data_IF_976603653505
#
_entry.id   IF_976603653505
#
_cell.length_a   1.000
_cell.length_b   1.000
_cell.length_c   1.000
_cell.angle_alpha   90.00
_cell.angle_beta   90.00
_cell.angle_gamma   90.00
#
_symmetry.space_group_name_H-M   'P 1'
#
loop_
_entity.id
_entity.type
_entity.pdbx_description
1 polymer ?
#
# COMPACT_ATOMS: atom_id res chain seq x y z
N UNK A 1 9.61 -1.54 -5.31
CA UNK A 1 11.12 -2.28 -5.97
C UNK A 1 9.96 -2.53 -7.17
N UNK A 2 11.43 -2.67 -8.57
CA UNK A 2 10.66 -2.94 -9.61
C UNK A 2 11.38 -4.32 -10.04
N UNK A 3 10.58 -5.12 -10.58
CA UNK A 3 10.63 -6.52 -11.25
C UNK A 3 10.38 -6.57 -12.90
N UNK A 4 10.78 -7.38 -13.30
CA UNK A 4 10.76 -7.67 -14.84
C UNK A 4 9.89 -8.50 -15.15
N UNK A 5 9.24 -8.86 -16.00
CA UNK A 5 7.95 -10.23 -16.46
C UNK A 5 7.77 -10.25 -17.57
N UNK A 6 8.47 -10.97 -18.79
CA UNK A 6 8.10 -10.92 -19.88
C UNK A 6 8.33 -9.91 -20.75
N UNK A 7 9.28 -9.16 -20.03
CA UNK A 7 9.52 -7.96 -21.00
C UNK A 7 8.94 -6.47 -20.27
N UNK A 8 8.21 -6.96 -19.18
CA UNK A 8 7.57 -5.72 -19.07
C UNK A 8 8.25 -5.38 -17.50
N UNK A 9 7.97 -4.03 -17.18
CA UNK A 9 8.83 -3.35 -15.85
C UNK A 9 7.78 -3.07 -15.27
N UNK A 10 7.66 -3.67 -13.97
CA UNK A 10 6.66 -3.76 -12.87
C UNK A 10 7.25 -2.99 -11.62
N UNK A 11 6.38 -2.04 -11.30
CA UNK A 11 6.59 -1.57 -10.11
C UNK A 11 5.91 -1.96 -8.73
N UNK A 12 6.30 -2.65 -7.96
CA UNK A 12 5.40 -3.34 -6.81
C UNK A 12 6.07 -2.55 -5.88
N UNK A 13 4.45 -1.69 -4.92
CA UNK A 13 4.74 -1.23 -3.95
C UNK A 13 3.64 -1.27 -2.69
N UNK A 14 3.39 -1.62 -1.64
CA UNK A 14 2.90 -1.43 -0.21
C UNK A 14 1.62 -0.70 -0.79
N UNK A 15 1.83 0.52 -1.13
CA UNK A 15 1.38 2.28 -1.38
C UNK A 15 1.39 2.84 -0.61
N UNK A 16 1.48 2.55 0.89
CA UNK A 16 1.47 3.46 1.97
C UNK A 16 2.15 4.67 2.09
N UNK A 17 2.88 4.87 1.65
CA UNK A 17 3.38 6.19 1.09
C UNK A 17 3.05 7.25 -0.54
N UNK A 18 2.10 6.22 -0.96
CA UNK A 18 1.24 7.00 -2.23
C UNK A 18 0.88 8.35 -1.50
N UNK A 19 0.04 8.88 -0.59
CA UNK A 19 -0.47 9.81 -0.78
C UNK A 19 0.89 10.81 0.10
N UNK A 20 1.02 12.03 -0.78
CA UNK A 20 2.10 13.16 -0.04
C UNK A 20 1.57 13.96 1.03
N UNK A 21 0.60 13.90 1.29
CA UNK A 21 -0.69 14.49 1.89
C UNK A 21 -1.00 14.20 3.42
N UNK A 22 -0.75 12.77 3.46
CA UNK A 22 -0.53 11.95 4.88
C UNK A 22 0.71 11.99 5.73
N UNK A 23 0.71 13.43 5.61
CA UNK A 23 2.32 13.66 6.66
C UNK A 23 2.20 13.28 8.33
N UNK A 24 1.30 13.31 8.98
CA UNK A 24 0.91 12.20 10.38
C UNK A 24 1.63 11.75 9.68
N UNK A 25 0.99 10.48 8.92
CA UNK A 25 1.51 8.89 8.57
C UNK A 25 2.68 8.47 8.37
N UNK A 26 3.34 9.88 7.35
CA UNK A 26 4.82 9.70 6.98
C UNK A 26 6.06 10.09 8.31
N UNK A 27 5.50 11.14 8.75
CA UNK A 27 6.22 11.22 10.16
C UNK A 27 6.54 10.66 11.44
N UNK A 28 5.48 9.84 11.41
CA UNK A 28 5.20 8.54 12.20
C UNK A 28 5.76 7.54 11.87
N UNK A 29 5.84 7.39 10.68
CA UNK A 29 6.56 6.09 9.86
C UNK A 29 8.13 6.51 10.17
N UNK A 30 8.26 7.46 10.32
CA UNK A 30 9.72 7.85 10.28
C UNK A 30 9.93 8.29 11.37
N UNK A 31 9.76 8.42 12.50
CA UNK A 31 9.85 7.75 14.00
C UNK A 31 9.69 6.40 14.50
N UNK A 32 8.93 5.83 13.92
CA UNK A 32 8.76 4.15 14.55
C UNK A 32 9.66 3.13 13.55
N UNK A 33 10.74 3.91 12.69
CA UNK A 33 11.56 3.52 11.95
C UNK A 33 12.94 4.13 12.07
N UNK A 34 12.94 4.71 13.14
CA UNK A 34 14.35 5.61 13.96
C UNK A 34 15.10 4.60 14.41
N UNK A 35 16.57 4.52 14.84
CA UNK A 35 17.15 3.60 15.41
C UNK A 35 16.89 3.97 16.52
N UNK A 36 16.76 4.96 17.16
CA UNK A 36 15.87 5.26 18.89
C UNK A 36 14.88 4.01 19.27
N UNK A 37 13.95 4.34 18.21
CA UNK A 37 12.31 3.40 18.13
C UNK A 37 13.04 2.06 18.20
N UNK A 38 13.75 1.26 17.48
CA UNK A 38 14.70 0.21 17.47
C UNK A 38 15.30 -0.08 18.29
N UNK A 39 15.90 0.73 18.44
CA UNK A 39 16.44 0.26 20.32
C UNK A 39 15.82 -0.13 21.28
N UNK A 40 14.78 0.76 21.81
CA UNK A 40 13.38 0.47 22.45
C UNK A 40 12.90 -0.75 22.00
N UNK A 41 12.10 -1.24 21.05
CA UNK A 41 11.53 -2.00 20.82
C UNK A 41 12.67 -3.52 21.25
N UNK A 42 14.06 -3.37 20.99
CA UNK A 42 14.98 -4.64 21.33
C UNK A 42 14.88 -4.70 22.55
N UNK A 43 15.14 -3.57 23.60
CA UNK A 43 15.36 -3.93 24.65
C UNK A 43 14.11 -3.63 25.83
N UNK A 44 13.13 -3.46 25.49
CA UNK A 44 12.15 -2.96 26.35
C UNK A 44 11.06 -4.58 26.40
N UNK A 45 10.80 -4.99 27.77
CA UNK A 45 9.93 -6.49 27.71
C UNK A 45 8.72 -5.90 26.85
N UNK A 46 8.67 -7.31 26.34
CA UNK A 46 7.71 -7.46 24.92
C UNK A 46 6.13 -7.28 25.49
N UNK A 47 6.13 -7.48 26.76
CA UNK A 47 4.48 -7.17 27.42
C UNK A 47 4.18 -5.51 27.37
N UNK A 48 5.21 -4.50 27.46
CA UNK A 48 5.47 -3.38 27.56
C UNK A 48 5.37 -2.78 26.16
N UNK A 49 6.21 -3.21 25.48
CA UNK A 49 5.87 -3.64 23.67
C UNK A 49 4.54 -3.53 23.03
N UNK A 50 3.87 -4.82 23.28
CA UNK A 50 2.74 -4.97 22.79
C UNK A 50 1.30 -4.11 23.57
N UNK A 51 1.88 -3.84 25.09
CA UNK A 51 0.58 -2.88 25.35
C UNK A 51 0.53 -1.20 24.69
N UNK A 52 1.76 -1.16 24.42
CA UNK A 52 1.75 0.50 23.46
C UNK A 52 0.75 0.04 21.90
N UNK A 53 1.52 -1.20 21.27
CA UNK A 53 1.13 -1.17 19.85
C UNK A 53 -0.34 -1.34 19.74
N UNK A 54 -0.78 -2.38 21.36
CA UNK A 54 -2.31 -2.72 20.93
C UNK A 54 -2.99 -1.28 21.20
N UNK A 55 -2.62 -0.14 21.90
CA UNK A 55 -3.79 1.14 21.98
C UNK A 55 -2.89 1.51 21.26
N UNK A 56 -1.84 2.05 20.25
CA UNK A 56 -1.56 2.96 19.26
C UNK A 56 -3.01 2.28 17.82
N UNK A 57 -2.61 0.50 17.92
CA UNK A 57 -3.35 0.31 17.05
C UNK A 57 -5.31 0.73 16.64
N UNK A 58 -5.56 0.64 17.97
CA UNK A 58 -7.13 1.21 18.43
C UNK A 58 -7.13 2.54 18.14
N UNK A 59 -6.24 3.43 18.78
CA UNK A 59 -6.21 4.50 17.92
C UNK A 59 -6.16 5.22 16.30
N UNK A 60 -4.98 4.58 15.66
CA UNK A 60 -5.29 4.33 14.80
C UNK A 60 -6.29 3.83 13.82
N UNK A 61 -7.36 2.78 14.52
CA UNK A 61 -8.59 2.35 13.50
C UNK A 61 -9.45 3.12 13.96
N UNK A 62 -9.51 4.24 15.04
CA UNK A 62 -10.74 4.94 15.58
C UNK A 62 -10.57 6.51 14.48
N UNK A 63 -9.55 6.49 13.92
CA UNK A 63 -9.28 7.96 12.78
C UNK A 63 -9.09 7.42 11.64
N UNK A 64 -9.19 5.91 11.32
CA UNK A 64 -8.76 5.45 9.52
C UNK A 64 -9.96 5.57 9.14
N UNK A 65 -11.64 5.94 9.02
CA UNK A 65 -12.65 6.47 8.52
C UNK A 65 -12.92 7.43 8.22
N UNK A 66 -12.54 8.31 9.22
CA UNK A 66 -12.65 9.69 8.39
C UNK A 66 -11.45 10.05 7.46
N UNK A 67 -10.06 9.37 7.83
CA UNK A 67 -9.01 9.66 6.36
C UNK A 67 -9.23 8.96 5.43
N UNK A 68 -10.02 7.68 5.11
CA UNK A 68 -10.43 7.21 3.88
C UNK A 68 -11.53 7.90 3.34
N UNK A 69 -12.62 8.73 4.17
CA UNK A 69 -14.01 9.72 3.13
C UNK A 69 -12.69 10.81 2.71
N UNK A 70 -11.92 11.38 3.36
CA UNK A 70 -11.38 12.89 3.11
C UNK A 70 -10.35 12.25 1.80
N UNK A 71 -9.93 11.05 1.83
CA UNK A 71 -8.70 10.39 0.42
C UNK A 71 -9.28 9.30 -0.10
N UNK A 72 -10.01 9.48 -1.00
CA UNK A 72 -10.37 8.45 -2.14
C UNK A 72 -9.31 8.11 -2.54
N UNK A 73 -9.37 6.22 -2.15
CA UNK A 73 -8.14 5.76 -2.47
C UNK A 73 -7.91 5.57 -4.50
N UNK A 74 -8.42 6.00 -4.95
CA UNK A 74 -8.06 6.49 -6.66
C UNK A 74 -7.56 7.72 -7.00
N UNK A 75 -7.93 8.62 -6.06
CA UNK A 75 -7.32 10.00 -6.59
C UNK A 75 -5.84 10.42 -6.25
N UNK A 76 -5.55 9.50 -5.11
CA UNK A 76 -4.22 8.96 -4.20
C UNK A 76 -3.77 8.20 -5.51
N UNK A 77 -3.81 6.97 -5.68
CA UNK A 77 -3.38 5.83 -6.44
C UNK A 77 -2.93 5.91 -8.13
N UNK A 78 -3.81 7.05 -8.36
CA UNK A 78 -3.36 6.97 -10.08
C UNK A 78 -2.03 8.50 -10.41
N UNK A 79 -2.63 9.04 -9.43
CA UNK A 79 -1.03 10.33 -10.02
C UNK A 79 0.00 9.52 -9.32
N UNK A 80 0.10 8.41 -8.42
CA UNK A 80 0.88 8.05 -7.76
C UNK A 80 1.65 6.95 -8.88
N UNK A 81 0.78 5.80 -9.57
CA UNK A 81 0.96 5.00 -10.54
C UNK A 81 1.40 5.70 -11.88
N UNK A 82 0.97 7.57 -12.36
CA UNK A 82 1.39 8.11 -13.34
C UNK A 82 3.05 8.65 -12.92
N UNK A 83 3.67 8.90 -12.04
CA UNK A 83 4.86 9.29 -11.84
C UNK A 83 5.97 7.92 -12.09
N UNK A 84 5.57 6.48 -12.00
CA UNK A 84 6.34 5.20 -11.96
C UNK A 84 6.40 5.34 -13.54
N UNK A 85 4.86 5.34 -14.30
CA UNK A 85 4.98 4.93 -15.60
C UNK A 85 5.71 6.12 -16.61
N UNK A 86 6.16 7.26 -15.92
CA UNK A 86 6.62 8.05 -16.56
C UNK A 86 8.25 7.97 -16.80
N UNK A 87 8.45 7.46 -15.70
CA UNK A 87 9.73 6.43 -15.54
C UNK A 87 10.04 5.31 -16.40
N UNK A 88 9.20 5.02 -17.19
CA UNK A 88 9.36 3.94 -17.93
C UNK A 88 8.78 2.13 -17.31
N UNK A 89 8.08 2.31 -16.44
CA UNK A 89 7.77 1.52 -15.85
C UNK A 89 6.00 1.01 -16.86
N UNK A 90 5.72 -0.52 -17.04
CA UNK A 90 4.69 -0.50 -17.98
C UNK A 90 3.61 -0.74 -16.85
N UNK A 91 3.94 -1.14 -15.79
CA UNK A 91 2.64 -1.72 -14.38
C UNK A 91 3.06 -1.14 -13.26
N UNK A 92 2.28 -0.94 -12.59
CA UNK A 92 2.05 0.12 -11.28
C UNK A 92 1.81 -1.02 -10.35
N UNK A 93 1.56 -2.03 -9.04
CA UNK A 93 0.81 -2.79 -8.42
C UNK A 93 1.06 -2.26 -7.39
N UNK A 94 0.17 -1.40 -6.46
CA UNK A 94 0.26 -1.56 -5.13
C UNK A 94 -0.97 -1.80 -4.11
N UNK A 95 -1.00 -1.73 -2.81
CA UNK A 95 -2.16 -2.40 -1.68
C UNK A 95 -2.07 -1.17 -0.58
N UNK A 96 -2.36 -1.33 0.46
CA UNK A 96 -2.75 -0.55 1.41
C UNK A 96 -3.94 0.52 1.40
N UNK A 97 -4.69 0.62 0.46
CA UNK A 97 -5.75 1.00 0.38
C UNK A 97 -7.18 0.60 0.60
N UNK A 98 -6.68 -0.99 0.37
CA UNK A 98 -8.31 -2.24 0.24
C UNK A 98 -9.16 -1.71 -0.65
N UNK A 99 -8.65 -1.36 -1.94
CA UNK A 99 -9.27 -0.93 -2.74
C UNK A 99 -9.30 -1.72 -4.10
N UNK A 100 -9.57 -2.87 -4.38
CA UNK A 100 -9.21 -3.93 -5.57
C UNK A 100 -9.80 -2.64 -6.79
N UNK A 101 -8.64 -2.47 -8.41
CA UNK A 101 -9.08 -1.90 -8.88
C UNK A 101 -7.85 -2.12 -9.65
N UNK A 102 -8.59 -2.23 -11.17
CA UNK A 102 -7.23 -2.51 -12.14
C UNK A 102 -7.98 -1.41 -13.47
N UNK A 103 -7.13 -0.29 -13.40
CA UNK A 103 -6.72 0.94 -14.70
C UNK A 103 -6.09 1.08 -15.51
N UNK A 104 -6.14 1.66 -16.97
CA UNK A 104 -5.08 2.08 -17.25
C UNK A 104 -4.77 3.67 -16.91
N UNK A 105 -3.23 3.71 -16.77
CA UNK A 105 -2.87 5.48 -16.50
C UNK A 105 -2.04 5.59 -17.33
N UNK A 106 -2.36 6.42 -18.13
CA UNK A 106 -1.20 7.21 -19.41
C UNK A 106 -1.08 5.66 -20.24
N UNK A 107 0.32 5.47 -20.99
CA UNK A 107 0.20 4.14 -21.42
C UNK A 107 0.48 2.87 -20.98
N UNK A 108 0.64 2.96 -19.35
CA UNK A 108 0.69 1.88 -18.65
C UNK A 108 -0.81 1.77 -17.77
N UNK A 109 -0.14 0.55 -16.48
CA UNK A 109 -1.70 0.17 -16.04
C UNK A 109 -1.31 0.37 -14.47
N UNK A 110 -2.26 0.46 -13.71
CA UNK A 110 -2.32 0.79 -12.08
C UNK A 110 -3.61 -0.80 -11.90
N UNK A 111 -2.75 -1.47 -10.75
CA UNK A 111 -3.47 -2.42 -10.55
C UNK A 111 -3.26 -2.01 -8.76
N UNK A 112 -3.81 -1.83 -7.93
CA UNK A 112 -5.04 -1.73 -6.53
C UNK A 112 -5.03 -3.28 -5.94
N UNK A 113 -4.40 -3.58 -5.05
CA UNK A 113 -5.41 -4.79 -4.57
C UNK A 113 -5.65 -4.20 -3.36
N UNK A 114 -6.88 -5.03 -3.12
CA UNK A 114 -7.71 -5.33 -1.87
C UNK A 114 -7.35 -6.03 -0.94
N UNK A 115 -8.21 -6.18 0.20
CA UNK A 115 -7.89 -7.17 0.99
C UNK A 115 -8.36 -8.89 1.24
N UNK A 116 -7.42 -9.64 1.97
CA UNK A 116 -8.18 -10.97 2.24
C UNK A 116 -9.06 -11.10 3.80
N UNK A 117 -9.76 -9.77 3.88
CA UNK A 117 -10.84 -10.06 4.82
C UNK A 117 -12.25 -10.26 4.54
N UNK A 118 -12.73 -9.18 3.70
CA UNK A 118 -13.57 -8.97 3.01
C UNK A 118 -13.70 -8.93 1.52
N UNK A 119 -12.82 -8.69 0.33
CA UNK A 119 -12.73 -8.97 -0.80
C UNK A 119 -11.97 -9.73 -1.40
N UNK A 120 -10.98 -10.71 -0.75
CA UNK A 120 -10.43 -11.68 -0.96
C UNK A 120 -10.15 -11.85 -2.25
N UNK A 121 -9.45 -10.40 -2.69
CA UNK A 121 -8.59 -10.05 -3.73
C UNK A 121 -7.47 -9.89 -4.14
N UNK A 122 -6.53 -10.89 -5.63
CA UNK A 122 -5.65 -10.97 -5.81
C UNK A 122 -5.58 -10.69 -6.77
N UNK A 123 -4.20 -10.47 -7.59
CA UNK A 123 -3.96 -10.41 -9.33
C UNK A 123 -3.20 -11.42 -9.85
N UNK A 124 -3.38 -11.79 -10.77
CA UNK A 124 -2.79 -13.17 -11.78
C UNK A 124 -2.48 -12.34 -12.90
N UNK A 125 -0.86 -13.10 -13.14
CA UNK A 125 -0.32 -12.84 -14.39
C UNK A 125 -0.09 -13.90 -14.90
N UNK A 126 -0.86 -13.97 -16.09
CA UNK A 126 -0.54 -14.59 -17.28
C UNK A 126 -1.08 -14.44 -18.79
N UNK A 127 -0.10 -14.99 -19.46
CA UNK A 127 -0.08 -14.64 -20.60
C UNK A 127 0.32 -13.25 -21.18
N UNK A 128 1.38 -12.63 -20.62
CA UNK A 128 1.64 -11.26 -20.66
C UNK A 128 0.63 -10.35 -19.97
N UNK A 129 -0.71 -10.85 -19.69
CA UNK A 129 -1.66 -9.47 -18.70
C UNK A 129 -1.77 -9.75 -17.62
N UNK A 130 -1.79 -8.85 -16.63
CA UNK A 130 -2.59 -9.00 -15.35
C UNK A 130 -4.21 -9.36 -15.49
N UNK A 131 -4.31 -10.28 -14.76
CA UNK A 131 -6.00 -9.86 -13.80
C UNK A 131 -6.45 -9.63 -12.19
N UNK A 132 -7.13 -8.74 -12.19
CA UNK A 132 -7.55 -8.32 -11.32
C UNK A 132 -8.78 -9.71 -10.79
N UNK A 133 -8.51 -10.54 -9.79
CA UNK A 133 -9.77 -11.57 -9.49
C UNK A 133 -9.76 -11.33 -7.62
N UNK A 134 -11.05 -12.58 -7.14
CA UNK A 134 -11.15 -12.62 -6.35
C UNK A 134 -11.48 -13.86 -6.02
N UNK A 135 -11.09 -14.78 -4.47
CA UNK A 135 -11.33 -15.82 -4.41
C UNK A 135 -13.32 -15.89 -4.20
N UNK A 136 -13.53 -16.45 -5.03
CA UNK A 136 -14.76 -17.35 -4.35
C UNK A 136 -15.38 -18.75 -4.09
N UNK A 137 -15.60 -19.08 -3.03
CA UNK A 137 -15.81 -20.32 -2.21
C UNK A 137 -16.98 -20.58 -3.25
#
# INVERSE_FOLDING_TARGET
GSIELEGNKIYLAHGDLANPEDLGYRRLRQFLRSKLVRGLIRTLPNRFIMSIATRASFESRKSSSEKRDRWPAIDILKPYAEAFIETGHDIVITAHYHHPCHEKVGDGELIALGDWITQYSYAVYENGSFQLTNYQE
#
